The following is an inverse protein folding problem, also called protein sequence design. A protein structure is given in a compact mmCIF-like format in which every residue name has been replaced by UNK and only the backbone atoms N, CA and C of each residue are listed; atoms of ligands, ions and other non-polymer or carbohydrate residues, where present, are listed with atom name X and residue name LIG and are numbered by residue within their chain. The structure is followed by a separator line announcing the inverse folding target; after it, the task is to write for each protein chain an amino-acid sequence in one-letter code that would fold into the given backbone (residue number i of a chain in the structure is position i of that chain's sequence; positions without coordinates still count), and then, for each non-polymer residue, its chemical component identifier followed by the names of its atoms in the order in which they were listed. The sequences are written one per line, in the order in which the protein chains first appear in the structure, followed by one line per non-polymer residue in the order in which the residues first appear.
data_IF_575905583192
#
_entry.id   IF_575905583192
#
_cell.length_a   1.000
_cell.length_b   1.000
_cell.length_c   1.000
_cell.angle_alpha   90.00
_cell.angle_beta   90.00
_cell.angle_gamma   90.00
#
_symmetry.space_group_name_H-M   'P 1'
#
loop_
_entity.id
_entity.type
_entity.pdbx_description
1 polymer ?
#
# COMPACT_ATOMS: atom_id res chain seq x y z
N UNK A 1 13.77 -0.38 10.42
CA UNK A 1 12.78 0.66 10.01
C UNK A 1 12.55 0.65 8.29
N UNK A 2 11.83 0.45 7.91
CA UNK A 2 11.76 0.80 6.34
C UNK A 2 10.61 1.95 6.33
N UNK A 3 11.52 2.83 4.93
CA UNK A 3 9.92 3.84 4.47
C UNK A 3 9.19 3.47 3.62
N UNK A 4 8.10 4.13 3.78
CA UNK A 4 6.68 4.33 2.82
C UNK A 4 7.38 4.50 1.28
N UNK A 5 7.46 3.86 0.68
CA UNK A 5 7.48 3.93 -1.11
C UNK A 5 6.30 4.44 -1.77
N UNK A 6 5.43 3.58 -1.60
CA UNK A 6 4.25 4.01 -2.19
C UNK A 6 2.78 3.33 -1.06
N UNK A 7 1.96 5.01 -1.28
CA UNK A 7 1.16 4.38 -0.49
C UNK A 7 -0.48 4.21 -2.01
N UNK A 8 -0.96 3.43 -1.96
CA UNK A 8 -2.08 3.06 -3.28
C UNK A 8 -3.42 2.43 -2.24
N UNK A 9 -4.24 3.64 -2.51
CA UNK A 9 -6.13 2.85 -2.22
C UNK A 9 -6.29 2.54 -3.20
N UNK A 10 -7.17 1.44 -3.31
CA UNK A 10 -7.91 0.89 -4.15
C UNK A 10 -9.45 1.14 -4.59
N UNK A 11 -9.59 1.93 -3.14
CA UNK A 11 -11.53 1.77 -3.11
C UNK A 11 -11.68 0.63 -2.14
N UNK A 12 -11.01 -0.24 -2.21
CA UNK A 12 -11.47 -1.59 -1.29
C UNK A 12 -10.22 -2.14 -0.39
N UNK A 13 -9.01 -1.69 -0.73
CA UNK A 13 -7.94 -2.61 0.09
C UNK A 13 -6.85 -0.86 0.19
N UNK A 14 -5.88 -0.97 0.96
CA UNK A 14 -5.20 -0.22 0.62
C UNK A 14 -3.82 -0.97 1.07
N UNK A 15 -2.02 -0.50 -0.20
CA UNK A 15 -1.50 -1.44 -0.72
C UNK A 15 0.08 -0.20 0.18
N UNK A 16 0.92 -0.63 0.67
CA UNK A 16 1.62 0.21 1.42
C UNK A 16 2.97 -0.26 0.94
N UNK A 17 3.64 0.02 0.16
CA UNK A 17 4.99 -0.74 -0.13
C UNK A 17 6.31 0.22 0.69
N UNK A 18 6.92 -0.74 1.29
CA UNK A 18 8.23 0.17 1.88
C UNK A 18 9.61 -0.10 1.03
N UNK A 19 10.60 0.46 1.34
CA UNK A 19 11.56 0.46 0.41
C UNK A 19 12.56 -0.79 0.70
N UNK A 20 11.98 -1.97 1.42
CA UNK A 20 12.73 -2.75 1.91
C UNK A 20 11.72 -3.82 0.84
N UNK A 21 11.10 -3.77 0.08
CA UNK A 21 10.32 -4.85 -0.81
C UNK A 21 9.04 -5.60 -0.12
N UNK A 22 9.09 -5.37 1.64
CA UNK A 22 7.52 -5.29 2.01
C UNK A 22 6.39 -4.83 1.59
N UNK A 23 5.13 -5.37 1.33
CA UNK A 23 4.29 -4.46 1.12
C UNK A 23 2.88 -5.03 1.82
N UNK A 24 2.58 -4.18 2.65
CA UNK A 24 1.09 -4.39 3.49
C UNK A 24 -0.21 -4.25 2.76
N UNK A 25 -0.99 -5.01 2.32
CA UNK A 25 -2.50 -5.03 2.36
C UNK A 25 -3.53 -5.15 3.44
N UNK A 26 -3.94 -3.71 3.19
CA UNK A 26 -4.84 -4.16 4.65
C UNK A 26 -6.54 -3.63 3.61
N UNK A 27 -7.25 -4.24 4.12
CA UNK A 27 -8.94 -4.35 3.29
C UNK A 27 -8.98 -2.74 4.26
N UNK A 28 -9.94 -1.51 3.16
CA UNK A 28 -11.13 -0.62 4.09
C UNK A 28 -11.50 -1.02 4.66
N UNK A 29 -12.77 -0.76 5.47
CA UNK A 29 -13.59 -0.72 6.69
C UNK A 29 -15.12 -1.29 5.68
N UNK A 30 -15.00 0.00 4.68
CA UNK A 30 -15.88 -0.06 3.65
C UNK A 30 -14.81 -0.16 2.55
N UNK A 31 -15.68 -0.74 1.43
CA UNK A 31 -15.27 -0.99 -0.05
C UNK A 31 -16.14 0.08 -0.90
N UNK A 32 -14.77 1.45 -1.48
CA UNK A 32 -16.42 1.75 -2.56
C UNK A 32 -14.93 1.80 -3.86
N UNK A 33 -15.43 0.75 -4.69
CA UNK A 33 -14.73 0.60 -5.97
C UNK A 33 -14.69 2.15 -6.66
N UNK A 34 -13.47 2.11 -7.61
CA UNK A 34 -13.18 3.20 -8.28
C UNK A 34 -12.38 3.22 -9.57
N UNK A 35 -12.81 4.19 -10.47
CA UNK A 35 -11.99 3.67 -11.71
C UNK A 35 -10.20 4.71 -11.72
N UNK A 36 -9.31 4.13 -11.71
CA UNK A 36 -7.98 4.45 -11.13
C UNK A 36 -7.48 5.17 -12.57
N UNK A 37 -6.67 6.13 -12.15
CA UNK A 37 -6.35 7.07 -13.13
C UNK A 37 -4.74 6.46 -13.24
N UNK A 38 -3.93 7.20 -14.43
CA UNK A 38 -2.86 6.85 -15.12
C UNK A 38 -1.78 6.19 -14.02
N UNK A 39 -1.70 7.57 -13.18
CA UNK A 39 -0.91 7.53 -11.92
C UNK A 39 -1.18 6.38 -11.22
N UNK A 40 -2.12 5.87 -10.53
CA UNK A 40 -2.33 5.01 -9.57
C UNK A 40 -2.14 3.62 -10.23
N UNK A 41 -2.11 3.20 -12.08
CA UNK A 41 -2.23 2.53 -12.78
C UNK A 41 -0.37 2.20 -12.52
N UNK A 42 0.40 3.04 -12.71
CA UNK A 42 1.59 3.11 -12.73
C UNK A 42 2.48 2.52 -10.93
N UNK A 43 1.43 3.25 -9.56
CA UNK A 43 1.84 3.06 -8.72
C UNK A 43 1.90 0.92 -8.96
N UNK A 44 0.72 0.82 -9.01
CA UNK A 44 0.15 -1.07 -8.51
C UNK A 44 0.93 -1.47 -9.55
N UNK A 45 1.84 -0.99 -10.89
CA UNK A 45 3.18 -1.72 -11.60
C UNK A 45 4.22 -1.72 -10.97
N UNK A 46 4.33 -0.58 -9.90
CA UNK A 46 5.90 -0.60 -9.12
C UNK A 46 6.06 -1.42 -7.95
N UNK A 47 4.17 -1.32 -7.46
CA UNK A 47 4.23 -2.10 -6.24
C UNK A 47 4.70 -3.83 -6.09
N UNK A 48 3.87 -4.23 -7.61
CA UNK A 48 3.73 -5.43 -7.86
C UNK A 48 4.95 -6.18 -7.97
N UNK A 49 6.04 -4.81 -9.30
CA UNK A 49 7.15 -5.59 -9.83
C UNK A 49 8.06 -5.68 -8.53
N UNK A 50 8.57 -4.64 -7.02
CA UNK A 50 8.87 -4.94 -5.83
C UNK A 50 8.57 -5.32 -4.90
N UNK A 51 7.59 -5.50 -4.91
CA UNK A 51 7.59 -6.51 -3.88
C UNK A 51 7.76 -7.34 -3.59
N UNK A 52 8.73 -8.00 -2.61
CA UNK A 52 9.59 -9.35 -2.43
C UNK A 52 8.42 -9.79 -0.88
N UNK A 53 7.71 -9.83 -0.62
CA UNK A 53 7.26 -10.11 0.67
C UNK A 53 5.96 -9.23 0.72
N UNK A 54 4.67 -10.18 0.33
CA UNK A 54 3.19 -9.60 0.71
C UNK A 54 2.94 -9.68 2.51
N UNK A 55 2.31 -8.72 3.40
CA UNK A 55 1.76 -8.53 4.73
C UNK A 55 0.22 -8.46 4.63
N UNK A 56 -0.43 -9.41 4.81
CA UNK A 56 -2.10 -8.98 5.00
C UNK A 56 -2.30 -9.15 5.74
N UNK A 57 -3.29 -7.80 6.86
CA UNK A 57 -3.64 -7.64 7.87
C UNK A 57 -5.05 -7.63 7.84
N UNK A 58 -5.81 -7.95 8.54
CA UNK A 58 -7.27 -7.87 8.56
C UNK A 58 -8.30 -6.69 9.44
N UNK A 59 -6.97 -6.00 9.83
CA UNK A 59 -7.66 -4.37 10.33
C UNK A 59 -6.40 -3.56 10.44
N UNK A 60 -6.94 -2.00 9.80
CA UNK A 60 -6.02 -1.12 9.25
C UNK A 60 -4.83 -0.46 10.68
N UNK A 61 -3.72 -1.58 10.40
CA UNK A 61 -2.49 -0.80 11.40
C UNK A 61 -1.92 0.33 10.83
N UNK A 62 -1.84 0.71 9.46
CA UNK A 62 -1.40 2.13 8.98
C UNK A 62 -2.04 2.73 7.91
N UNK A 63 -3.04 3.26 9.42
CA UNK A 63 -4.31 4.26 8.43
C UNK A 63 -3.62 5.82 7.78
N UNK A 64 -2.72 6.55 8.75
CA UNK A 64 -2.47 7.98 8.51
C UNK A 64 -0.97 8.05 7.46
N UNK A 65 -0.05 6.67 7.35
CA UNK A 65 0.99 6.79 6.45
C UNK A 65 0.77 7.56 5.12
N UNK A 66 2.16 8.26 5.13
CA UNK A 66 2.03 8.80 4.16
C UNK A 66 3.79 8.86 3.20
N UNK A 67 3.85 8.96 1.88
CA UNK A 67 5.76 8.66 1.21
C UNK A 67 6.80 9.12 2.12
N UNK A 68 7.40 8.77 2.71
CA UNK A 68 8.39 9.24 3.06
C UNK A 68 8.80 8.73 4.46
N UNK A 69 7.51 8.41 5.17
CA UNK A 69 7.25 8.05 6.63
C UNK A 69 8.10 6.79 7.09
N UNK A 70 8.99 6.48 8.38
CA UNK A 70 9.29 5.38 8.71
C UNK A 70 8.61 4.39 9.33
N UNK A 71 8.84 3.14 9.09
CA UNK A 71 7.56 2.34 9.80
C UNK A 71 7.99 1.47 10.79
N UNK A 72 7.75 0.96 11.75
CA UNK A 72 7.99 -0.32 12.39
C UNK A 72 7.34 -1.05 12.54
N UNK A 73 7.30 -2.09 10.89
CA UNK A 73 6.84 -3.77 11.04
C UNK A 73 7.77 -4.68 11.53
#
# INVERSE_FOLDING_TARGET
MAKVKHCLNTGCTKYILLDDGRCVETPLEKCSPKTWSDKEHAQWHDIVRETTQAIKVNMPVLQDVKVGDDIKL
#
